data_IF_367354848128
#
_entry.id   IF_367354848128
#
_cell.length_a   1.000
_cell.length_b   1.000
_cell.length_c   1.000
_cell.angle_alpha   90.00
_cell.angle_beta   90.00
_cell.angle_gamma   90.00
#
_symmetry.space_group_name_H-M   'P 1'
#
loop_
_entity.id
_entity.type
_entity.pdbx_description
1 polymer ?
#
# COMPACT_ATOMS: atom_id res chain seq x y z
N UNK A 1 -13.26 -22.18 -6.43
CA UNK A 1 -12.15 -22.00 -6.27
C UNK A 1 -11.22 -20.94 -6.38
N UNK A 2 -11.76 -19.84 -7.58
CA UNK A 2 -11.04 -18.59 -7.55
C UNK A 2 -11.03 -17.54 -6.51
N UNK A 3 -12.44 -17.18 -5.91
CA UNK A 3 -13.22 -16.38 -4.90
C UNK A 3 -12.45 -16.72 -3.35
N UNK A 4 -11.69 -18.22 -3.31
CA UNK A 4 -11.24 -18.29 -2.06
C UNK A 4 -9.82 -17.82 -2.16
N UNK A 5 -9.23 -18.20 -3.27
CA UNK A 5 -7.46 -17.46 -3.35
C UNK A 5 -7.63 -15.68 -2.59
N UNK A 6 -8.62 -15.71 -4.24
CA UNK A 6 -8.67 -14.10 -3.80
C UNK A 6 -9.01 -13.79 -1.81
N UNK A 7 -10.30 -14.27 -1.26
CA UNK A 7 -9.81 -13.72 -0.02
C UNK A 7 -9.04 -14.29 0.66
N UNK A 8 -8.05 -15.48 0.75
CA UNK A 8 -6.96 -15.33 1.27
C UNK A 8 -5.95 -14.24 1.07
N UNK A 9 -5.84 -14.17 -0.17
CA UNK A 9 -5.03 -13.24 -0.48
C UNK A 9 -5.37 -11.42 -0.04
N UNK A 10 -6.17 -11.71 0.09
CA UNK A 10 -6.71 -9.88 0.50
C UNK A 10 -6.46 -10.45 1.98
N UNK A 11 -6.55 -11.17 2.75
CA UNK A 11 -7.01 -11.75 4.03
C UNK A 11 -5.04 -11.03 3.89
N UNK A 12 -3.80 -11.92 3.96
CA UNK A 12 -2.54 -11.62 4.05
C UNK A 12 -2.08 -10.01 3.61
N UNK A 13 -2.53 -9.49 2.73
CA UNK A 13 -2.33 -8.39 2.20
C UNK A 13 -2.69 -7.21 3.01
N UNK A 14 -3.84 -7.28 3.71
CA UNK A 14 -4.73 -6.81 4.78
C UNK A 14 -3.85 -6.68 6.52
N UNK A 15 -3.21 -7.90 6.75
CA UNK A 15 -2.56 -8.57 7.53
C UNK A 15 -1.00 -7.73 7.36
N UNK A 16 -0.83 -7.68 6.24
CA UNK A 16 0.93 -6.60 5.72
C UNK A 16 0.33 -5.42 5.78
N UNK A 17 -0.32 -4.87 5.25
CA UNK A 17 -0.83 -3.50 5.50
C UNK A 17 -0.87 -2.74 6.93
N UNK A 18 -1.83 -3.57 7.71
CA UNK A 18 -2.00 -3.63 9.07
C UNK A 18 -0.78 -3.46 9.89
N UNK A 19 0.03 -4.42 10.07
CA UNK A 19 1.45 -4.49 9.96
C UNK A 19 2.36 -3.16 10.10
N UNK A 20 2.42 -2.71 8.61
CA UNK A 20 3.13 -1.23 8.74
C UNK A 20 2.11 -0.12 9.21
N UNK A 21 0.91 -0.41 9.34
CA UNK A 21 0.52 0.77 9.69
C UNK A 21 0.53 0.75 11.60
N UNK A 22 0.70 -0.28 12.13
CA UNK A 22 0.92 -0.06 13.16
C UNK A 22 2.52 0.00 13.92
N UNK A 23 3.35 -0.28 13.03
CA UNK A 23 5.08 -0.01 13.04
C UNK A 23 5.31 1.51 12.79
N UNK A 24 4.64 2.05 11.63
CA UNK A 24 5.49 3.15 10.95
C UNK A 24 3.90 4.70 11.13
N UNK A 25 2.77 3.95 11.78
CA UNK A 25 2.03 5.30 11.65
C UNK A 25 1.57 6.30 10.70
N UNK A 26 1.90 5.97 8.89
CA UNK A 26 2.39 6.91 8.10
C UNK A 26 1.22 7.48 7.62
N UNK A 27 0.66 8.42 7.06
CA UNK A 27 -0.48 9.42 6.39
C UNK A 27 -0.96 8.42 4.75
N UNK A 28 -0.19 8.22 4.71
CA UNK A 28 -0.08 6.71 3.21
C UNK A 28 0.53 6.04 3.29
N UNK A 29 0.06 5.00 2.05
CA UNK A 29 0.48 3.83 1.79
C UNK A 29 -0.05 3.84 0.19
N UNK A 30 1.10 4.14 -0.18
CA UNK A 30 0.88 4.14 -2.19
C UNK A 30 0.87 2.85 -2.21
N UNK A 31 -0.01 2.00 -2.88
CA UNK A 31 0.09 0.67 -3.69
C UNK A 31 0.27 0.65 -5.19
N UNK A 32 1.33 -0.42 -5.51
CA UNK A 32 1.89 -0.35 -6.85
C UNK A 32 1.69 -1.24 -7.24
N UNK A 33 1.92 -1.90 -8.68
CA UNK A 33 2.83 -3.04 -9.58
C UNK A 33 1.21 -3.47 -9.62
N UNK A 34 1.02 -5.08 -10.01
CA UNK A 34 0.40 -6.08 -9.54
C UNK A 34 -0.71 -6.01 -8.92
N UNK A 35 -0.96 -5.35 -7.81
CA UNK A 35 -1.91 -4.66 -7.05
C UNK A 35 -2.96 -3.93 -7.05
N UNK A 36 -2.53 -2.99 -8.30
CA UNK A 36 -3.08 -1.98 -8.51
C UNK A 36 -4.65 -2.24 -9.24
N UNK A 37 -4.11 -3.51 -10.37
CA UNK A 37 -5.79 -4.23 -11.79
C UNK A 37 -6.39 -4.84 -10.92
N UNK A 38 -6.10 -5.30 -9.32
CA UNK A 38 -7.00 -6.52 -8.65
C UNK A 38 -7.57 -5.73 -7.76
N UNK A 39 -6.79 -3.85 -7.67
CA UNK A 39 -7.59 -3.43 -6.22
C UNK A 39 -9.30 -3.30 -5.52
N UNK A 40 -10.08 -3.37 -6.53
CA UNK A 40 -11.41 -3.13 -6.47
C UNK A 40 -11.93 -4.63 -5.63
N UNK A 41 -11.17 -5.53 -5.93
CA UNK A 41 -11.73 -6.98 -5.42
C UNK A 41 -11.26 -7.14 -4.09
N UNK A 42 -9.97 -6.46 -3.09
CA UNK A 42 -9.30 -6.40 -2.40
C UNK A 42 -9.30 -5.47 -1.15
N UNK A 43 -10.58 -3.95 -1.51
CA UNK A 43 -10.43 -3.43 -0.81
C UNK A 43 -10.35 -3.65 0.47
N UNK A 44 -12.06 -3.86 0.47
CA UNK A 44 -12.84 -3.87 1.52
C UNK A 44 -12.39 -5.09 2.56
N UNK A 45 -11.81 -5.96 1.79
CA UNK A 45 -11.18 -7.36 2.60
C UNK A 45 -9.89 -6.52 3.64
N UNK A 46 -9.12 -5.92 3.13
CA UNK A 46 -8.09 -5.09 3.39
C UNK A 46 -8.58 -4.02 4.40
N UNK A 47 -9.25 -2.79 4.35
CA UNK A 47 -10.05 -2.00 5.11
C UNK A 47 -10.28 -2.83 6.28
N UNK A 48 -11.01 -4.08 6.30
CA UNK A 48 -11.92 -4.66 7.74
C UNK A 48 -10.49 -5.20 8.38
N UNK A 49 -9.27 -5.93 7.69
CA UNK A 49 -8.54 -6.54 8.23
C UNK A 49 -7.88 -5.27 8.86
N UNK A 50 -7.37 -4.10 8.53
CA UNK A 50 -6.51 -3.20 9.09
C UNK A 50 -7.39 -2.81 10.20
N UNK A 51 -8.90 -2.28 10.24
CA UNK A 51 -9.56 -1.79 11.24
C UNK A 51 -9.73 -3.07 12.43
N UNK A 52 -9.66 -4.32 11.99
CA UNK A 52 -9.58 -5.06 13.37
C UNK A 52 -8.12 -5.52 14.00
N UNK A 53 -7.36 -4.94 13.51
CA UNK A 53 -5.95 -5.31 14.08
C UNK A 53 -5.21 -3.83 14.52
N UNK A 54 -5.59 -3.16 13.74
CA UNK A 54 -4.87 -1.45 14.40
C UNK A 54 -5.85 -0.71 15.34
N UNK A 55 -6.18 -1.70 17.13
CA UNK A 55 -6.66 -1.06 17.91
C UNK A 55 -6.00 -0.04 18.48
N UNK A 56 -4.31 0.10 17.81
CA UNK A 56 -3.72 0.97 19.36
C UNK A 56 -3.08 2.19 18.57
N UNK A 57 -3.39 2.16 17.18
CA UNK A 57 -2.47 3.61 16.69
C UNK A 57 -3.69 3.92 15.93
N UNK A 58 -4.07 5.42 15.58
CA UNK A 58 -4.71 6.03 14.90
C UNK A 58 -4.94 5.20 13.28
N UNK A 59 -5.59 4.56 12.52
CA UNK A 59 -5.57 3.97 11.78
C UNK A 59 -5.91 4.18 10.54
N UNK A 60 -7.08 5.15 10.55
CA UNK A 60 -7.85 6.00 10.38
C UNK A 60 -7.15 7.21 9.58
N UNK A 61 -6.00 7.78 10.14
CA UNK A 61 -5.32 8.69 9.57
C UNK A 61 -4.62 8.09 8.52
N UNK A 62 -4.29 7.36 8.14
CA UNK A 62 -3.67 5.92 7.27
C UNK A 62 -4.32 6.15 6.11
N UNK A 63 -4.17 6.85 4.89
CA UNK A 63 -4.72 6.82 3.13
C UNK A 63 -3.82 5.35 2.71
N UNK A 64 -4.96 4.57 2.16
CA UNK A 64 -4.12 3.62 1.29
C UNK A 64 -4.89 3.90 -0.13
N UNK A 65 -3.77 4.01 -1.00
CA UNK A 65 -4.19 4.55 -2.21
C UNK A 65 -3.27 3.96 -3.53
N UNK A 66 -3.73 3.67 -4.26
CA UNK A 66 -3.21 3.19 -5.72
C UNK A 66 -2.21 4.17 -6.25
N UNK A 67 -0.80 4.14 -6.31
CA UNK A 67 0.18 4.58 -6.85
C UNK A 67 -0.39 5.40 -8.48
N UNK A 68 -0.26 6.66 -8.54
CA UNK A 68 -0.52 7.20 -9.57
C UNK A 68 0.68 7.30 -10.42
N UNK A 69 1.23 7.01 -10.43
CA UNK A 69 2.68 7.45 -11.21
C UNK A 69 3.12 6.09 -12.51
N UNK A 70 2.29 5.30 -12.49
CA UNK A 70 2.05 4.24 -13.71
C UNK A 70 3.14 3.44 -14.01
N UNK A 71 3.29 2.94 -15.25
CA UNK A 71 5.10 2.33 -15.74
C UNK A 71 5.84 3.50 -15.61
N UNK A 72 5.89 4.64 -15.10
CA UNK A 72 7.49 5.60 -15.30
C UNK A 72 8.12 5.43 -14.24
N UNK A 73 7.32 5.48 -12.98
CA UNK A 73 7.59 5.30 -11.45
C UNK A 73 9.13 4.75 -10.94
N UNK A 74 9.43 3.92 -11.90
CA UNK A 74 11.01 3.11 -11.79
C UNK A 74 12.36 4.29 -12.58
N UNK A 75 11.44 4.68 -13.73
CA UNK A 75 12.69 5.68 -14.15
C UNK A 75 12.64 7.21 -13.65
N UNK A 76 11.16 8.01 -13.21
CA UNK A 76 10.95 8.82 -12.25
C UNK A 76 11.81 9.14 -11.11
N UNK A 77 11.55 7.68 -10.23
CA UNK A 77 12.33 7.50 -9.49
C UNK A 77 13.98 7.66 -9.17
N UNK A 78 14.82 6.64 -10.27
CA UNK A 78 15.97 6.54 -10.92
C UNK A 78 16.14 8.22 -10.91
N UNK A 79 16.25 9.44 -11.47
CA UNK A 79 16.04 10.44 -12.06
C UNK A 79 15.98 11.11 -10.54
N UNK A 80 15.12 11.34 -9.56
CA UNK A 80 15.40 12.06 -8.68
C UNK A 80 15.95 11.44 -7.41
N UNK A 81 16.11 9.93 -7.50
CA UNK A 81 17.51 9.62 -6.43
C UNK A 81 18.84 10.30 -7.17
N UNK A 82 19.24 10.16 -8.48
CA UNK A 82 20.27 10.68 -9.01
C UNK A 82 20.32 12.40 -8.92
N UNK A 83 19.19 13.15 -9.05
CA UNK A 83 18.81 14.33 -8.82
C UNK A 83 19.57 14.82 -7.68
N UNK A 84 18.82 14.28 -6.50
CA UNK A 84 18.65 14.45 -4.92
C UNK A 84 20.43 14.41 -4.33
N UNK A 85 21.05 13.50 -5.07
CA UNK A 85 22.62 12.70 -5.23
C UNK A 85 23.07 14.23 -5.49
N UNK A 86 22.92 14.92 -6.91
CA UNK A 86 24.04 15.57 -7.38
C UNK A 86 23.86 16.99 -7.78
N UNK A 87 22.48 17.28 -6.89
CA UNK A 87 22.20 18.59 -6.82
C UNK A 87 21.49 19.56 -5.86
N UNK A 88 21.77 18.94 -4.62
CA UNK A 88 21.82 19.22 -3.50
C UNK A 88 23.28 19.73 -2.63
N UNK A 89 23.87 20.08 -3.32
CA UNK A 89 25.35 20.71 -2.98
C UNK A 89 25.53 21.99 -3.69
#
# INVERSE_FOLDING_TARGET
>A
MAAKCVEREGTYLGLGIANLITLFTPNLIALGGGVMRSWPLFKDRIELIVRQNCGLVPHEKTRIELASLGSDVNLLGAGQAWFHRYHSN
#
